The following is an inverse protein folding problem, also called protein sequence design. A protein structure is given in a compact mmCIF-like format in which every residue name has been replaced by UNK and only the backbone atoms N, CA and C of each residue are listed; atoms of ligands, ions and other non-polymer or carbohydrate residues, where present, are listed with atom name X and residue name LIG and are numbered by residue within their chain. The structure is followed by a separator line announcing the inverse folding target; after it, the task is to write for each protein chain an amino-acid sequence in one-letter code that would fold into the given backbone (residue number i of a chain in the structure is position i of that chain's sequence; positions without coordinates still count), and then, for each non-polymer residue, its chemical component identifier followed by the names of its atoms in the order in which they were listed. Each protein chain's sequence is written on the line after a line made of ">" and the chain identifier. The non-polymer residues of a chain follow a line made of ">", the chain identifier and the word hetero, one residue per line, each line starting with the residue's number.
data_IF_139415224587
#
_entry.id   IF_139415224587
#
_cell.length_a   1.000
_cell.length_b   1.000
_cell.length_c   1.000
_cell.angle_alpha   90.00
_cell.angle_beta   90.00
_cell.angle_gamma   90.00
#
_symmetry.space_group_name_H-M   'P 1'
#
loop_
_entity.id
_entity.type
_entity.pdbx_description
1 polymer ?
#
# COMPACT_ATOMS: atom_id res chain seq x y z
N UNK A 1 -12.16 17.42 24.31
CA UNK A 1 -12.17 18.56 23.59
C UNK A 1 -11.46 19.61 23.77
N UNK A 2 -10.52 20.37 24.63
CA UNK A 2 -9.57 21.32 25.02
C UNK A 2 -8.45 20.89 24.01
N UNK A 3 -7.92 19.84 24.21
CA UNK A 3 -6.62 19.21 23.12
C UNK A 3 -7.20 19.68 21.68
N UNK A 4 -8.00 18.65 21.26
CA UNK A 4 -8.73 18.73 19.83
C UNK A 4 -8.34 20.52 19.21
N UNK A 5 -8.84 20.99 19.91
CA UNK A 5 -9.68 22.42 19.69
C UNK A 5 -7.70 23.05 19.35
N UNK A 6 -6.98 23.12 20.55
CA UNK A 6 -6.21 23.42 20.58
C UNK A 6 -4.72 22.90 19.39
N UNK A 7 -5.24 21.80 18.89
CA UNK A 7 -4.79 21.26 17.84
C UNK A 7 -5.18 21.88 16.39
N UNK A 8 -5.94 22.31 15.80
CA UNK A 8 -6.57 22.76 14.91
C UNK A 8 -6.21 24.19 14.91
N UNK A 9 -6.51 24.73 16.47
CA UNK A 9 -5.84 25.97 16.12
C UNK A 9 -4.52 26.42 16.23
N UNK A 10 -3.45 25.51 16.54
CA UNK A 10 -2.08 25.08 15.91
C UNK A 10 -2.17 25.29 14.27
N UNK A 11 -2.64 24.60 14.34
CA UNK A 11 -2.59 23.94 12.43
C UNK A 11 -2.92 25.00 11.54
N UNK A 12 -3.82 25.66 12.02
CA UNK A 12 -4.63 27.02 11.45
C UNK A 12 -3.32 27.76 11.54
N UNK A 13 -3.11 28.79 12.83
CA UNK A 13 -2.24 29.55 13.06
C UNK A 13 -0.48 29.07 12.51
N UNK A 14 -0.58 28.21 12.41
CA UNK A 14 0.61 27.76 11.74
C UNK A 14 0.97 27.53 10.13
N UNK A 15 -0.20 28.17 9.76
CA UNK A 15 -0.31 28.37 8.55
C UNK A 15 -0.64 30.16 7.95
N UNK A 16 -1.60 30.64 8.86
CA UNK A 16 -1.72 31.84 8.61
C UNK A 16 -0.56 33.11 9.81
N UNK A 17 -0.18 32.69 10.57
CA UNK A 17 0.41 33.68 11.69
C UNK A 17 1.98 33.09 11.43
N UNK A 18 2.79 34.26 10.99
CA UNK A 18 4.34 33.89 10.87
C UNK A 18 4.81 34.27 12.71
N UNK A 19 3.83 35.20 13.52
CA UNK A 19 4.20 35.89 14.55
C UNK A 19 4.30 34.76 15.45
N UNK A 20 3.46 33.64 15.23
CA UNK A 20 3.30 32.32 16.07
C UNK A 20 4.22 31.61 16.27
N UNK A 21 5.30 31.48 15.52
CA UNK A 21 6.38 30.77 15.39
C UNK A 21 7.61 31.45 16.40
N UNK A 22 7.10 32.79 17.04
CA UNK A 22 8.05 32.61 18.01
C UNK A 22 7.46 32.29 19.64
N UNK A 23 6.35 32.05 19.41
CA UNK A 23 6.18 30.92 20.96
C UNK A 23 5.76 29.41 20.49
N UNK A 24 6.29 28.80 19.23
CA UNK A 24 6.72 27.53 19.48
C UNK A 24 8.03 27.32 19.47
N UNK A 25 8.92 28.47 19.16
CA UNK A 25 10.27 28.42 19.43
C UNK A 25 10.76 27.69 20.85
N UNK A 26 9.79 28.24 21.48
CA UNK A 26 9.91 27.70 23.21
C UNK A 26 9.48 26.53 23.35
N UNK A 27 8.98 25.55 22.36
CA UNK A 27 8.55 24.67 22.75
C UNK A 27 9.53 23.74 22.75
N UNK A 28 9.31 22.15 23.41
CA UNK A 28 10.60 21.57 23.57
C UNK A 28 10.21 20.42 21.32
N UNK A 29 11.19 19.63 21.73
CA UNK A 29 10.81 19.11 20.31
C UNK A 29 9.97 17.76 20.39
N UNK A 30 10.14 17.00 21.91
CA UNK A 30 8.99 16.36 21.90
C UNK A 30 7.31 16.59 21.55
N UNK A 31 7.34 17.97 21.84
CA UNK A 31 5.89 18.41 21.48
C UNK A 31 5.51 18.63 19.95
N UNK A 32 6.57 19.21 18.98
CA UNK A 32 6.55 19.08 18.03
C UNK A 32 6.54 17.91 16.81
N UNK A 33 7.12 16.80 17.51
CA UNK A 33 7.32 15.52 16.91
C UNK A 33 5.77 15.20 16.99
N UNK A 34 5.05 14.93 18.50
CA UNK A 34 3.52 14.80 18.81
C UNK A 34 3.00 15.68 18.36
N UNK A 35 3.09 16.65 18.01
CA UNK A 35 1.99 17.65 17.09
C UNK A 35 1.80 16.85 15.38
N UNK A 36 3.18 16.65 15.13
CA UNK A 36 3.43 16.05 13.62
C UNK A 36 3.02 14.84 13.48
N UNK A 37 2.87 13.77 14.08
CA UNK A 37 2.36 12.39 14.37
C UNK A 37 1.12 12.73 13.84
N UNK A 38 0.82 13.52 14.92
CA UNK A 38 -1.06 13.79 15.15
C UNK A 38 -1.34 14.11 13.86
N UNK A 39 -0.60 15.17 12.79
CA UNK A 39 -1.26 15.60 12.09
C UNK A 39 -0.82 14.98 10.61
N UNK A 40 0.16 14.48 10.58
CA UNK A 40 0.01 13.32 9.63
C UNK A 40 -0.91 11.99 9.31
N UNK A 41 -1.24 11.34 11.16
CA UNK A 41 -2.18 10.62 11.25
C UNK A 41 -3.62 11.04 11.21
N UNK A 42 -3.80 12.00 11.09
CA UNK A 42 -5.09 12.69 10.15
C UNK A 42 -5.33 12.75 8.91
N UNK A 43 -3.90 13.28 8.45
CA UNK A 43 -4.24 13.02 6.73
C UNK A 43 -3.98 11.55 6.64
N UNK A 44 -3.23 10.78 6.99
CA UNK A 44 -3.33 9.26 6.40
C UNK A 44 -4.89 9.15 6.74
N UNK A 45 -5.53 9.40 7.53
CA UNK A 45 -7.01 8.85 8.29
C UNK A 45 -8.18 9.12 6.89
N UNK A 46 -7.55 10.89 6.55
CA UNK A 46 -8.26 11.44 5.39
C UNK A 46 -8.39 10.52 4.02
N UNK A 47 -6.94 10.29 4.21
CA UNK A 47 -6.65 9.55 2.36
C UNK A 47 -7.34 8.02 2.54
N UNK A 48 -7.27 7.30 3.30
CA UNK A 48 -7.33 5.99 3.57
C UNK A 48 -9.12 6.31 3.68
N UNK A 49 -9.58 6.96 4.35
CA UNK A 49 -11.12 7.22 4.09
C UNK A 49 -11.89 7.60 2.36
N UNK A 50 -11.16 8.27 1.58
CA UNK A 50 -11.05 8.31 0.64
C UNK A 50 -10.89 7.19 -0.19
N UNK A 51 -10.03 6.03 0.00
CA UNK A 51 -9.83 4.87 -0.80
C UNK A 51 -11.02 3.98 -0.42
N UNK A 52 -12.03 4.13 1.17
CA UNK A 52 -12.44 2.95 1.92
C UNK A 52 -13.60 3.51 0.97
N UNK A 53 -14.86 4.56 0.71
CA UNK A 53 -15.74 4.76 0.18
C UNK A 53 -16.17 4.26 -0.68
N UNK A 54 -15.19 3.79 -2.09
CA UNK A 54 -15.48 3.23 -2.82
C UNK A 54 -16.01 1.40 -2.77
N UNK A 55 -14.96 0.98 -1.88
CA UNK A 55 -14.91 -0.54 -1.50
C UNK A 55 -16.49 -0.82 -0.73
N UNK A 56 -16.66 0.33 0.78
CA UNK A 56 -17.98 -0.13 1.09
C UNK A 56 -19.17 -0.20 0.53
N UNK A 57 -19.40 0.70 -0.75
CA UNK A 57 -20.20 0.49 -2.04
C UNK A 57 -20.42 -0.60 -2.46
N UNK A 58 -19.13 -1.55 -2.99
CA UNK A 58 -19.03 -2.49 -3.44
C UNK A 58 -19.22 -4.44 -2.77
N UNK A 59 -18.97 -4.12 -1.10
CA UNK A 59 -19.14 -5.04 -0.36
C UNK A 59 -20.51 -5.49 -0.27
N UNK A 60 -21.22 -4.71 -0.20
CA UNK A 60 -22.89 -5.03 0.11
C UNK A 60 -23.45 -5.65 -0.86
N UNK A 61 -23.37 -5.00 -2.57
CA UNK A 61 -24.04 -5.39 -3.66
C UNK A 61 -23.96 -6.65 -3.76
N UNK A 62 -22.73 -7.32 -3.10
CA UNK A 62 -22.65 -8.87 -3.98
C UNK A 62 -22.32 -9.33 -5.11
N UNK A 63 -23.23 -8.65 -5.82
CA UNK A 63 -23.02 -8.89 -7.77
C UNK A 63 -22.35 -8.82 -8.43
N UNK A 64 -20.80 -7.75 -7.73
CA UNK A 64 -19.48 -7.96 -7.94
C UNK A 64 -18.64 -8.71 -7.46
N UNK A 65 -18.88 -9.30 -6.46
CA UNK A 65 -18.48 -10.76 -5.81
C UNK A 65 -18.71 -12.16 -6.61
N UNK A 66 -20.28 -11.89 -7.07
CA UNK A 66 -21.04 -13.40 -7.64
C UNK A 66 -20.37 -13.63 -9.27
N UNK A 67 -20.47 -12.05 -10.04
CA UNK A 67 -19.78 -12.19 -11.51
C UNK A 67 -18.10 -12.75 -11.20
N UNK A 68 -17.46 -12.55 -10.69
CA UNK A 68 -16.25 -12.68 -10.71
C UNK A 68 -15.97 -14.33 -9.99
N UNK A 69 -16.83 -14.54 -9.22
CA UNK A 69 -17.16 -16.39 -8.84
C UNK A 69 -17.78 -17.26 -9.88
N UNK A 70 -18.82 -16.57 -10.31
CA UNK A 70 -19.40 -17.17 -11.78
C UNK A 70 -17.96 -17.38 -13.17
N UNK A 71 -17.32 -16.39 -12.99
CA UNK A 71 -15.89 -16.29 -14.07
C UNK A 71 -14.97 -17.63 -13.82
N UNK A 72 -14.69 -17.69 -11.92
CA UNK A 72 -14.05 -19.07 -11.68
C UNK A 72 -14.39 -20.04 -11.81
N UNK A 73 -16.36 -20.42 -11.77
CA UNK A 73 -17.01 -22.04 -11.62
C UNK A 73 -16.63 -22.13 -12.93
N UNK A 74 -16.61 -21.58 -14.14
CA UNK A 74 -16.83 -22.20 -15.18
C UNK A 74 -14.56 -22.46 -15.61
N UNK A 75 -14.15 -22.09 -14.94
CA UNK A 75 -12.60 -22.46 -14.75
C UNK A 75 -12.35 -23.82 -15.29
N UNK A 76 -13.14 -24.62 -13.94
CA UNK A 76 -12.86 -25.90 -13.89
C UNK A 76 -13.41 -26.87 -14.61
N UNK A 77 -13.03 -27.81 -15.62
CA UNK A 77 -14.18 -28.55 -16.38
C UNK A 77 -14.93 -29.32 -15.69
N UNK A 78 -15.96 -29.88 -16.08
CA UNK A 78 -17.04 -30.35 -15.68
C UNK A 78 -16.73 -32.33 -15.43
N UNK A 79 -15.68 -32.94 -16.13
CA UNK A 79 -15.43 -34.35 -16.20
C UNK A 79 -13.71 -34.30 -16.01
N UNK A 80 -13.45 -33.22 -14.84
CA UNK A 80 -12.39 -33.33 -14.11
C UNK A 80 -12.32 -33.93 -12.95
N UNK A 81 -11.52 -34.53 -12.87
CA UNK A 81 -11.26 -35.56 -11.85
C UNK A 81 -9.98 -35.52 -10.99
N UNK A 82 -9.70 -34.71 -10.16
CA UNK A 82 -7.57 -34.86 -9.64
C UNK A 82 -7.97 -35.55 -8.56
N UNK A 83 -7.28 -36.89 -8.32
CA UNK A 83 -6.81 -37.58 -7.08
C UNK A 83 -5.69 -37.42 -6.78
N UNK A 84 -5.41 -36.98 -5.79
CA UNK A 84 -3.87 -37.07 -5.15
C UNK A 84 -3.98 -38.67 -4.18
N UNK A 85 -2.95 -39.17 -4.07
CA UNK A 85 -3.15 -40.45 -3.28
C UNK A 85 -1.51 -40.43 -3.06
N UNK A 86 -1.26 -41.37 -1.74
CA UNK A 86 0.11 -41.41 -1.97
C UNK A 86 1.91 -40.18 -2.21
N UNK A 87 0.87 -39.31 -2.30
CA UNK A 87 2.02 -37.75 -2.84
C UNK A 87 1.80 -37.98 -4.10
N UNK A 88 0.95 -38.69 -5.10
CA UNK A 88 1.26 -38.61 -6.21
C UNK A 88 -0.27 -38.02 -6.75
N UNK A 89 -0.09 -37.13 -8.24
CA UNK A 89 -1.34 -36.38 -8.54
C UNK A 89 -1.65 -37.33 -9.62
N UNK A 90 -3.22 -37.80 -9.92
CA UNK A 90 -3.85 -38.78 -11.09
C UNK A 90 -4.87 -38.02 -11.48
N UNK A 91 -5.16 -37.73 -12.83
CA UNK A 91 -6.61 -36.52 -13.31
C UNK A 91 -7.35 -38.03 -14.09
N UNK A 92 -8.39 -37.71 -14.18
CA UNK A 92 -9.12 -38.35 -15.30
C UNK A 92 -9.38 -38.45 -16.61
N UNK A 93 -8.47 -37.16 -16.66
CA UNK A 93 -8.03 -36.59 -18.26
C UNK A 93 -6.70 -37.05 -18.58
N UNK A 94 -6.55 -37.82 -19.37
CA UNK A 94 -4.96 -38.52 -20.06
C UNK A 94 -4.36 -36.74 -20.44
N UNK A 95 -5.45 -36.29 -21.14
CA UNK A 95 -4.95 -34.84 -21.72
C UNK A 95 -4.46 -33.78 -21.32
N UNK A 96 -3.43 -32.62 -21.05
CA UNK A 96 -3.10 -31.56 -20.45
C UNK A 96 -4.18 -30.77 -20.52
N UNK A 97 -4.42 -30.01 -19.38
CA UNK A 97 -5.83 -29.78 -19.37
C UNK A 97 -5.14 -28.02 -18.37
N UNK A 98 -5.60 -26.93 -19.68
CA UNK A 98 -5.08 -25.39 -19.42
C UNK A 98 -6.21 -24.64 -19.20
N UNK A 99 -5.91 -24.51 -17.63
CA UNK A 99 -7.17 -23.27 -16.85
C UNK A 99 -6.29 -21.63 -17.46
N UNK A 100 -7.18 -21.15 -18.16
CA UNK A 100 -6.96 -19.65 -18.54
C UNK A 100 -6.61 -18.81 -17.41
N UNK A 101 -6.17 -17.71 -17.25
CA UNK A 101 -6.64 -16.56 -16.65
C UNK A 101 -8.19 -16.02 -16.63
N UNK A 102 -8.51 -15.63 -15.35
CA UNK A 102 -9.73 -15.14 -15.46
C UNK A 102 -10.03 -13.77 -16.70
N UNK A 103 -11.17 -13.18 -16.63
CA UNK A 103 -11.20 -12.11 -17.74
C UNK A 103 -10.84 -10.78 -16.75
N UNK A 104 -10.81 -11.01 -15.63
CA UNK A 104 -10.63 -9.84 -14.70
C UNK A 104 -9.18 -9.68 -14.62
N UNK A 105 -8.43 -10.55 -15.03
CA UNK A 105 -6.88 -10.64 -14.41
C UNK A 105 -6.57 -10.06 -15.82
N UNK A 106 -6.09 -8.85 -15.72
CA UNK A 106 -4.80 -7.94 -16.54
C UNK A 106 -3.69 -9.12 -16.96
N UNK A 107 -3.41 -9.79 -18.18
CA UNK A 107 -2.32 -10.55 -18.27
C UNK A 107 -1.17 -9.68 -18.60
N UNK A 108 -1.75 -8.57 -19.30
CA UNK A 108 -0.36 -7.44 -19.66
C UNK A 108 0.69 -7.10 -18.08
N UNK A 109 -0.17 -7.18 -17.35
CA UNK A 109 0.33 -6.86 -16.17
C UNK A 109 1.19 -7.26 -15.12
N UNK A 110 1.18 -8.81 -16.08
CA UNK A 110 1.99 -9.68 -14.96
C UNK A 110 3.15 -10.53 -15.77
N UNK A 111 3.08 -10.08 -17.48
CA UNK A 111 4.14 -10.07 -18.74
C UNK A 111 5.27 -9.23 -17.67
N UNK A 112 6.76 -9.84 -17.03
CA UNK A 112 7.46 -9.43 -16.50
C UNK A 112 8.71 -10.00 -17.84
N UNK A 113 9.79 -9.69 -17.77
CA UNK A 113 10.72 -9.08 -18.95
C UNK A 113 11.51 -10.60 -18.96
N UNK A 114 10.68 -11.39 -20.16
CA UNK A 114 11.05 -12.41 -21.04
C UNK A 114 10.36 -14.04 -20.43
N UNK A 115 9.28 -13.42 -20.05
CA UNK A 115 8.59 -14.66 -19.78
C UNK A 115 6.70 -14.53 -19.69
N UNK A 116 6.71 -15.13 -21.07
CA UNK A 116 5.10 -15.27 -21.22
C UNK A 116 4.41 -15.84 -20.40
N UNK A 117 3.72 -15.83 -19.49
CA UNK A 117 2.69 -16.34 -18.97
C UNK A 117 1.01 -16.34 -19.55
N UNK A 118 1.08 -17.83 -20.31
CA UNK A 118 -0.21 -18.03 -20.94
C UNK A 118 -1.47 -18.23 -20.15
N UNK A 119 -1.42 -18.93 -19.13
CA UNK A 119 -2.40 -19.60 -18.49
C UNK A 119 -2.09 -19.52 -16.82
N UNK A 120 -3.16 -19.72 -16.00
CA UNK A 120 -3.03 -19.50 -14.23
C UNK A 120 -2.95 -20.62 -14.17
N UNK A 121 -3.49 -21.78 -15.07
CA UNK A 121 -2.54 -23.05 -14.49
C UNK A 121 -2.25 -24.43 -15.63
N UNK A 122 -1.45 -25.20 -15.42
CA UNK A 122 -2.03 -25.97 -16.61
C UNK A 122 -1.53 -27.41 -15.77
N UNK A 123 -2.21 -28.53 -16.09
CA UNK A 123 -2.40 -29.77 -15.15
C UNK A 123 -1.71 -30.71 -16.19
N UNK A 124 -1.04 -31.29 -16.39
CA UNK A 124 -0.27 -32.32 -17.20
C UNK A 124 0.55 -33.16 -16.30
N UNK A 125 0.19 -35.13 -15.83
CA UNK A 125 0.24 -35.43 -14.77
C UNK A 125 1.69 -36.59 -16.07
N UNK A 126 1.38 -36.18 -16.86
CA UNK A 126 2.70 -36.71 -17.91
C UNK A 126 3.86 -35.99 -17.89
N UNK A 127 3.71 -34.75 -18.08
CA UNK A 127 4.95 -34.06 -17.97
C UNK A 127 5.93 -33.50 -16.71
N UNK A 128 7.42 -33.41 -16.95
CA UNK A 128 8.32 -33.40 -16.15
C UNK A 128 8.38 -32.11 -15.60
N UNK A 129 9.30 -31.85 -14.65
CA UNK A 129 9.52 -30.50 -14.47
C UNK A 129 10.17 -29.69 -15.14
N UNK A 130 10.83 -30.41 -15.93
CA UNK A 130 11.72 -29.77 -17.00
C UNK A 130 10.80 -29.17 -18.10
N UNK A 131 9.82 -29.32 -17.96
CA UNK A 131 8.76 -28.92 -19.02
C UNK A 131 7.89 -27.88 -18.71
N UNK A 132 8.16 -27.76 -17.67
CA UNK A 132 7.39 -26.07 -17.05
C UNK A 132 7.94 -24.99 -18.05
N UNK A 133 9.21 -24.22 -18.55
CA UNK A 133 9.41 -23.43 -19.22
C UNK A 133 8.60 -23.58 -20.45
N UNK A 134 8.19 -24.46 -21.07
CA UNK A 134 7.39 -24.94 -22.14
C UNK A 134 5.69 -24.49 -22.17
N UNK A 135 5.69 -25.33 -21.27
CA UNK A 135 4.00 -24.56 -20.93
C UNK A 135 3.38 -23.25 -20.71
N UNK A 136 4.39 -22.38 -20.19
CA UNK A 136 4.20 -21.20 -19.70
C UNK A 136 2.71 -20.95 -19.16
N UNK A 137 2.76 -21.79 -17.84
CA UNK A 137 1.80 -21.54 -17.01
C UNK A 137 2.46 -21.08 -15.75
N UNK A 138 1.61 -19.88 -15.10
CA UNK A 138 2.01 -19.73 -13.65
C UNK A 138 2.10 -20.31 -12.69
N UNK A 139 1.22 -21.88 -13.00
CA UNK A 139 1.48 -22.95 -12.21
C UNK A 139 1.48 -24.38 -12.94
N UNK A 140 2.16 -25.17 -12.67
CA UNK A 140 2.09 -26.33 -13.34
C UNK A 140 2.18 -27.80 -12.47
N UNK A 141 0.71 -28.04 -12.84
CA UNK A 141 0.42 -29.44 -11.68
C UNK A 141 0.83 -30.95 -12.39
N UNK A 142 1.96 -31.13 -12.27
CA UNK A 142 2.55 -32.89 -12.24
C UNK A 142 1.92 -33.84 -12.42
N UNK A 143 2.44 -34.93 -12.21
CA UNK A 143 2.41 -35.75 -11.14
C UNK A 143 2.83 -36.13 -9.84
N UNK A 144 4.16 -35.52 -10.09
CA UNK A 144 5.33 -35.47 -9.08
C UNK A 144 4.94 -34.01 -8.06
N UNK A 145 4.25 -33.40 -8.13
CA UNK A 145 4.34 -32.07 -7.54
C UNK A 145 3.71 -30.96 -8.47
N UNK A 146 3.72 -29.82 -7.62
CA UNK A 146 3.34 -28.34 -8.03
C UNK A 146 4.36 -27.67 -8.25
N UNK A 147 4.49 -27.30 -9.50
CA UNK A 147 6.02 -26.48 -10.09
C UNK A 147 5.30 -25.37 -10.09
N UNK A 148 6.35 -23.95 -9.41
CA UNK A 148 5.89 -22.76 -9.22
C UNK A 148 7.22 -21.86 -9.78
N UNK A 149 6.89 -20.64 -10.66
CA UNK A 149 8.32 -20.32 -10.82
C UNK A 149 8.96 -19.28 -9.30
N UNK A 150 10.48 -19.01 -9.03
CA UNK A 150 10.98 -18.35 -8.19
C UNK A 150 11.55 -17.39 -8.56
N UNK A 151 12.32 -16.37 -8.02
CA UNK A 151 13.41 -15.43 -8.88
C UNK A 151 14.49 -15.83 -9.25
N UNK A 152 15.15 -17.22 -9.25
CA UNK A 152 16.19 -17.98 -9.40
C UNK A 152 15.69 -19.99 -10.25
N UNK A 153 14.72 -19.33 -10.90
CA UNK A 153 14.38 -20.97 -11.11
C UNK A 153 12.94 -21.52 -11.18
N UNK A 154 12.71 -22.57 -10.49
CA UNK A 154 11.31 -22.85 -10.43
C UNK A 154 11.48 -23.72 -8.98
N UNK A 155 10.17 -23.83 -7.95
CA UNK A 155 10.15 -24.38 -6.80
C UNK A 155 9.32 -25.62 -7.37
N UNK A 156 9.39 -26.67 -6.99
CA UNK A 156 8.83 -28.15 -6.77
C UNK A 156 7.66 -28.10 -5.10
N UNK A 157 6.31 -28.09 -5.31
CA UNK A 157 5.83 -28.57 -3.91
C UNK A 157 5.37 -29.74 -3.77
N UNK A 158 5.43 -30.95 -3.31
CA UNK A 158 5.39 -32.26 -2.92
C UNK A 158 3.42 -32.45 -2.54
N UNK A 159 2.95 -32.92 -3.10
CA UNK A 159 1.51 -33.50 -2.54
C UNK A 159 1.62 -33.96 -1.09
N UNK A 160 0.53 -34.13 -0.52
CA UNK A 160 0.29 -34.63 0.89
C UNK A 160 0.71 -35.87 0.79
N UNK A 161 0.88 -37.14 1.38
CA UNK A 161 0.28 -38.41 1.72
C UNK A 161 -1.35 -38.40 1.64
N UNK A 162 -1.94 -38.26 2.33
CA UNK A 162 -3.05 -38.04 2.69
C UNK A 162 -4.38 -38.29 1.11
N UNK A 163 -4.97 -39.05 0.96
CA UNK A 163 -5.75 -39.45 -0.48
C UNK A 163 -6.63 -38.01 -0.07
N UNK A 164 -6.94 -37.40 -1.24
CA UNK A 164 -7.83 -36.23 -1.44
C UNK A 164 -8.03 -36.00 -2.94
N UNK A 165 -9.27 -36.32 -3.20
CA UNK A 165 -9.92 -36.22 -4.51
C UNK A 165 -10.81 -34.87 -4.81
N UNK A 166 -10.26 -33.87 -5.78
CA UNK A 166 -10.65 -33.17 -5.88
C UNK A 166 -11.97 -33.01 -7.14
N UNK A 167 -13.05 -33.05 -6.41
CA UNK A 167 -14.09 -33.24 -8.15
C UNK A 167 -14.73 -31.68 -8.30
N UNK A 168 -15.02 -31.58 -9.63
CA UNK A 168 -16.38 -29.91 -9.64
C UNK A 168 -17.23 -29.63 -8.85
N UNK A 169 -18.05 -30.73 -8.16
CA UNK A 169 -18.49 -30.59 -6.86
C UNK A 169 -18.07 -29.56 -5.87
N UNK A 170 -16.51 -30.53 -5.18
CA UNK A 170 -16.13 -30.25 -4.02
C UNK A 170 -15.10 -28.74 -4.64
N UNK A 171 -14.80 -28.37 -5.56
CA UNK A 171 -14.59 -26.99 -6.09
C UNK A 171 -15.99 -26.14 -6.33
N UNK A 172 -16.54 -26.43 -6.81
CA UNK A 172 -17.69 -25.35 -6.35
C UNK A 172 -18.00 -25.17 -5.11
N UNK A 173 -18.39 -26.04 -4.08
CA UNK A 173 -18.56 -25.78 -2.55
C UNK A 173 -17.18 -25.26 -2.24
N UNK A 174 -16.40 -25.49 -2.63
CA UNK A 174 -14.63 -24.65 -2.22
C UNK A 174 -15.50 -23.03 -2.33
N UNK A 175 -15.62 -22.45 -3.79
CA UNK A 175 -16.40 -21.35 -4.19
C UNK A 175 -17.42 -20.87 -3.56
N UNK A 176 -18.57 -21.26 -2.83
CA UNK A 176 -19.57 -21.09 -2.13
C UNK A 176 -18.76 -20.85 -0.78
N UNK A 177 -18.11 -21.85 -0.46
CA UNK A 177 -17.92 -21.62 1.26
C UNK A 177 -17.00 -19.91 0.98
N UNK A 178 -15.87 -19.73 -0.14
CA UNK A 178 -15.49 -18.70 0.14
C UNK A 178 -16.19 -17.62 -0.14
N UNK A 179 -17.41 -17.37 -1.21
CA UNK A 179 -18.55 -16.67 -1.36
C UNK A 179 -18.80 -16.43 0.33
N UNK A 180 -18.88 -16.99 0.78
CA UNK A 180 -19.56 -16.79 2.16
C UNK A 180 -18.82 -16.06 2.85
N UNK A 181 -17.68 -16.52 3.36
CA UNK A 181 -16.57 -16.06 3.87
C UNK A 181 -15.88 -14.62 3.23
N UNK A 182 -15.82 -14.08 2.18
CA UNK A 182 -15.64 -13.01 1.70
C UNK A 182 -15.93 -11.19 2.26
N UNK A 183 -17.41 -11.43 2.54
CA UNK A 183 -17.54 -10.28 2.55
C UNK A 183 -17.60 -9.83 4.02
N UNK A 184 -17.17 -10.83 5.18
CA UNK A 184 -16.48 -10.73 6.48
C UNK A 184 -14.81 -10.62 6.42
N UNK A 185 -14.53 -11.41 5.54
CA UNK A 185 -12.75 -11.20 5.18
C UNK A 185 -12.66 -9.46 5.23
N UNK A 186 -13.44 -8.87 4.06
CA UNK A 186 -13.71 -7.85 3.40
C UNK A 186 -13.94 -6.71 4.69
N UNK A 187 -14.90 -7.32 5.42
CA UNK A 187 -15.31 -6.02 6.59
C UNK A 187 -14.09 -6.07 7.22
N UNK A 188 -13.45 -6.98 7.81
CA UNK A 188 -12.18 -6.87 8.76
C UNK A 188 -11.22 -6.52 7.90
N UNK A 189 -10.88 -6.22 6.87
CA UNK A 189 -9.70 -6.02 6.33
C UNK A 189 -10.25 -4.06 6.32
N UNK A 190 -11.10 -4.13 5.88
CA UNK A 190 -11.88 -2.49 6.27
C UNK A 190 -11.72 -1.81 7.51
N UNK A 191 -11.95 -2.41 8.37
CA UNK A 191 -11.93 -2.05 9.41
C UNK A 191 -11.16 -2.20 10.00
N UNK A 192 -9.77 -3.23 9.50
CA UNK A 192 -8.08 -2.67 10.11
C UNK A 192 -7.88 -1.61 9.55
N UNK A 193 -7.96 -1.26 7.78
CA UNK A 193 -7.50 -0.57 7.03
C UNK A 193 -7.65 1.13 7.79
N UNK A 194 -8.81 1.31 8.19
CA UNK A 194 -9.79 2.45 8.99
C UNK A 194 -9.11 2.70 10.18
N UNK A 195 -8.84 1.63 10.87
CA UNK A 195 -8.69 1.98 12.46
C UNK A 195 -7.30 1.60 13.20
N UNK A 196 -6.22 0.95 12.32
CA UNK A 196 -5.49 0.62 12.42
C UNK A 196 -4.12 1.80 11.17
N UNK A 197 -4.47 1.00 9.89
CA UNK A 197 -3.15 1.88 8.89
C UNK A 197 -3.32 2.91 9.29
N UNK A 198 -3.95 4.21 9.87
CA UNK A 198 -3.68 5.59 9.95
C UNK A 198 -2.62 5.75 11.02
N UNK A 199 -2.45 5.12 11.89
CA UNK A 199 -1.55 4.95 12.90
C UNK A 199 -0.63 4.50 12.52
N UNK A 200 -0.43 3.09 11.69
CA UNK A 200 1.06 3.17 11.17
C UNK A 200 1.54 4.03 9.95
N UNK A 201 0.81 4.01 9.44
CA UNK A 201 1.06 5.39 8.24
C UNK A 201 1.85 6.71 8.85
N UNK A 202 1.21 7.10 9.95
CA UNK A 202 1.14 8.25 10.41
C UNK A 202 3.10 7.86 10.98
N UNK A 203 3.31 7.09 12.01
CA UNK A 203 4.71 6.86 12.55
C UNK A 203 5.43 6.79 11.23
N UNK A 204 5.32 5.85 10.72
CA UNK A 204 5.92 5.70 8.79
C UNK A 204 6.28 7.36 8.10
N UNK A 205 5.83 7.99 8.22
CA UNK A 205 5.28 9.31 7.49
C UNK A 205 6.03 9.94 8.03
N UNK A 206 6.17 10.17 9.71
CA UNK A 206 6.76 10.93 10.61
C UNK A 206 8.09 10.80 10.59
N UNK A 207 9.03 8.91 10.49
CA UNK A 207 10.40 8.77 10.14
C UNK A 207 10.70 9.30 8.95
N UNK A 208 9.73 9.29 8.31
CA UNK A 208 10.71 9.79 6.74
C UNK A 208 10.79 11.30 6.67
N UNK A 209 9.36 12.08 7.37
CA UNK A 209 9.16 13.53 7.56
C UNK A 209 10.82 14.06 8.29
N UNK A 210 11.06 13.54 9.39
CA UNK A 210 11.85 13.60 10.20
C UNK A 210 13.07 13.61 10.01
N UNK A 211 14.01 12.18 8.94
CA UNK A 211 14.91 12.24 8.62
C UNK A 211 15.36 13.26 7.30
N UNK A 212 13.68 13.54 6.54
CA UNK A 212 14.10 14.53 5.35
C UNK A 212 14.30 15.85 5.65
N UNK A 213 13.43 16.76 6.84
CA UNK A 213 14.00 17.74 7.41
C UNK A 213 15.12 18.04 7.91
N UNK A 214 15.99 17.12 7.82
CA UNK A 214 17.77 17.62 8.39
C UNK A 214 18.22 18.13 7.41
N UNK A 215 17.67 18.03 5.73
CA UNK A 215 18.65 18.47 4.99
C UNK A 215 17.88 20.43 4.76
N UNK A 216 16.88 20.35 4.44
CA UNK A 216 16.18 21.57 4.62
C UNK A 216 16.56 22.63 5.61
N UNK A 217 16.63 21.90 6.48
CA UNK A 217 16.79 22.66 7.96
C UNK A 217 18.09 22.49 7.81
N UNK A 218 19.62 22.10 7.15
CA UNK A 218 20.55 22.17 7.19
C UNK A 218 20.97 23.17 6.75
N UNK A 219 20.48 23.47 5.87
CA UNK A 219 20.41 24.91 4.57
C UNK A 219 20.03 25.78 4.98
N UNK A 220 18.71 26.19 5.70
CA UNK A 220 18.47 27.34 6.42
C UNK A 220 19.47 27.59 7.68
N UNK A 221 19.67 26.59 8.25
CA UNK A 221 21.12 27.14 9.59
C UNK A 221 22.32 27.64 8.59
N UNK A 222 22.56 27.06 7.64
CA UNK A 222 23.86 27.87 6.80
C UNK A 222 23.57 28.72 6.27
N UNK A 223 22.63 29.37 6.24
CA UNK A 223 21.81 30.68 5.45
C UNK A 223 21.79 32.00 6.66
N UNK A 224 21.54 31.31 7.63
CA UNK A 224 21.25 32.27 8.83
C UNK A 224 22.73 31.99 9.84
N UNK A 225 24.05 31.24 9.65
CA UNK A 225 25.05 31.36 9.97
C UNK A 225 25.82 32.98 9.18
N UNK A 226 25.67 32.75 8.42
CA UNK A 226 26.57 33.45 7.05
C UNK A 226 25.58 34.83 7.61
N UNK A 227 24.40 35.20 8.05
CA UNK A 227 23.72 36.04 8.28
C UNK A 227 24.08 36.65 9.54
N UNK A 228 25.00 35.95 10.49
CA UNK A 228 25.27 36.25 11.84
C UNK A 228 23.78 36.32 12.64
N UNK A 229 22.96 35.50 12.52
CA UNK A 229 21.68 35.37 13.35
C UNK A 229 22.07 33.98 14.05
N UNK A 230 21.14 34.31 15.31
CA UNK A 230 21.85 33.82 16.75
C UNK A 230 20.69 32.19 17.02
N UNK A 231 20.31 31.84 15.73
CA UNK A 231 19.51 30.43 15.61
C UNK A 231 20.19 29.58 15.54
N UNK A 232 20.34 28.19 16.63
CA UNK A 232 20.76 27.01 16.39
C UNK A 232 20.23 25.93 15.53
N UNK A 233 20.85 25.15 15.22
CA UNK A 233 20.25 24.18 13.78
C UNK A 233 18.71 23.83 14.95
N UNK A 234 18.89 23.38 16.23
CA UNK A 234 18.06 22.32 17.21
C UNK A 234 17.04 23.41 17.12
N UNK A 235 16.60 24.52 17.08
CA UNK A 235 15.80 25.42 16.93
C UNK A 235 15.14 25.63 15.92
N UNK A 236 15.96 25.94 14.93
CA UNK A 236 15.71 25.90 13.44
C UNK A 236 14.50 24.13 13.31
N UNK A 237 15.19 23.18 13.37
CA UNK A 237 14.74 21.96 13.08
C UNK A 237 13.37 21.61 14.01
N UNK A 238 12.96 22.42 14.92
CA UNK A 238 12.24 21.78 16.25
C UNK A 238 10.68 23.33 15.40
N UNK A 239 11.27 24.38 14.61
CA UNK A 239 10.39 25.08 14.14
C UNK A 239 9.93 24.30 12.66
N UNK A 240 10.97 23.96 11.82
CA UNK A 240 10.46 23.59 10.35
C UNK A 240 9.52 22.35 10.81
N UNK A 241 9.28 21.72 12.02
CA UNK A 241 8.34 20.35 12.23
C UNK A 241 7.05 21.39 12.56
N UNK A 242 6.66 22.46 12.97
CA UNK A 242 5.65 23.24 12.46
C UNK A 242 5.55 23.80 11.13
N UNK A 243 6.86 24.51 10.22
CA UNK A 243 6.63 24.77 9.51
C UNK A 243 6.21 23.99 8.02
N UNK A 244 6.71 22.21 8.60
CA UNK A 244 6.05 21.68 7.12
C UNK A 244 4.39 21.67 7.69
N UNK A 245 3.89 21.75 8.24
CA UNK A 245 2.08 22.24 8.26
C UNK A 245 1.66 22.64 7.05
N UNK A 246 1.84 23.90 6.49
CA UNK A 246 1.13 24.33 5.40
C UNK A 246 1.63 23.73 4.06
N UNK A 247 2.76 23.01 4.08
CA UNK A 247 3.20 22.48 3.04
C UNK A 247 2.87 20.72 2.56
N UNK A 248 2.95 20.49 3.83
CA UNK A 248 1.75 18.91 3.79
C UNK A 248 0.59 19.13 3.54
N UNK A 249 -0.14 20.04 3.94
CA UNK A 249 -1.76 20.02 3.54
C UNK A 249 -1.15 20.44 2.45
N UNK A 250 -1.19 21.50 1.73
CA UNK A 250 -0.84 21.81 -0.31
C UNK A 250 -0.16 20.27 -0.72
N UNK A 251 0.22 19.66 -0.17
CA UNK A 251 0.71 18.02 -0.56
C UNK A 251 -0.71 17.29 -0.71
N UNK A 252 -1.04 16.87 0.55
CA UNK A 252 -2.57 16.51 0.99
C UNK A 252 -3.39 16.69 -0.20
N UNK A 253 -3.78 18.11 -0.20
CA UNK A 253 -4.41 18.94 -1.28
C UNK A 253 -4.49 18.54 -3.05
N UNK A 254 -2.95 18.87 -3.29
CA UNK A 254 -2.63 18.06 -4.33
C UNK A 254 -2.56 17.33 -4.78
N UNK A 255 -2.32 16.01 -4.32
CA UNK A 255 -2.97 13.98 -4.29
C UNK A 255 -4.40 14.53 -4.11
N UNK A 256 -5.07 14.59 -3.69
CA UNK A 256 -6.52 14.46 -4.09
C UNK A 256 -6.96 15.08 -4.89
N UNK A 257 -6.51 16.80 -5.74
CA UNK A 257 -7.10 17.13 -6.91
C UNK A 257 -6.20 15.84 -7.79
N UNK A 258 -5.67 15.17 -7.78
CA UNK A 258 -4.98 14.11 -8.81
C UNK A 258 -3.74 15.19 -9.49
N UNK A 259 -3.23 16.28 -9.05
CA UNK A 259 -2.18 17.40 -9.07
C UNK A 259 -0.62 16.75 -8.72
N UNK A 260 -0.89 16.02 -8.06
CA UNK A 260 0.63 15.28 -7.39
C UNK A 260 1.15 14.21 -8.15
N UNK A 261 0.59 13.73 -9.75
CA UNK A 261 1.44 13.06 -10.00
C UNK A 261 2.88 12.81 -10.64
N UNK A 262 3.21 14.26 -10.75
CA UNK A 262 4.28 15.04 -11.52
C UNK A 262 5.26 15.77 -10.79
N UNK A 263 4.86 16.15 -9.67
CA UNK A 263 6.02 16.95 -9.01
C UNK A 263 7.18 16.28 -8.40
N UNK A 264 8.30 16.66 -8.53
CA UNK A 264 9.59 16.29 -8.12
C UNK A 264 9.86 16.26 -6.59
N UNK A 265 10.02 15.48 -5.72
CA UNK A 265 10.22 15.41 -4.40
C UNK A 265 10.55 16.18 -3.90
N UNK A 266 11.80 16.71 -5.22
CA UNK A 266 12.38 18.12 -4.46
C UNK A 266 12.01 19.49 -4.07
N UNK A 267 10.70 19.37 -5.22
CA UNK A 267 9.60 20.48 -4.54
C UNK A 267 9.61 21.07 -3.73
N UNK A 268 9.00 20.10 -2.78
CA UNK A 268 7.92 20.49 -1.51
C UNK A 268 9.21 20.68 -0.40
N UNK A 269 10.24 20.42 -0.82
CA UNK A 269 11.80 20.91 0.52
C UNK A 269 11.93 22.38 -0.70
N UNK A 270 11.69 22.91 -1.72
CA UNK A 270 12.01 24.07 -2.10
C UNK A 270 10.59 24.82 -1.45
N UNK A 271 9.37 24.31 -1.28
CA UNK A 271 8.54 25.42 -0.93
C UNK A 271 8.92 25.37 0.81
N UNK A 272 9.07 24.00 1.59
CA UNK A 272 9.33 24.64 2.34
C UNK A 272 10.57 25.39 2.90
N UNK A 273 11.84 25.69 2.42
CA UNK A 273 12.49 26.24 2.42
C UNK A 273 12.43 27.83 2.31
N UNK A 274 11.71 27.59 1.72
CA UNK A 274 11.39 29.60 1.20
C UNK A 274 10.42 30.15 2.00
N UNK A 275 9.40 28.94 2.45
CA UNK A 275 8.30 29.33 3.30
C UNK A 275 9.18 29.38 4.93
N UNK A 276 10.31 28.67 5.51
CA UNK A 276 10.73 28.59 6.51
C UNK A 276 11.63 29.77 6.75
N UNK A 277 12.28 30.17 5.67
CA UNK A 277 13.28 31.45 5.09
C UNK A 277 12.12 32.93 5.33
N UNK A 278 10.72 33.01 5.10
CA UNK A 278 9.88 34.30 5.11
C UNK A 278 9.72 34.07 6.54
N UNK A 279 9.51 33.31 7.33
CA UNK A 279 8.82 32.84 8.66
C UNK A 279 10.40 33.26 9.75
N UNK A 280 11.10 33.02 9.52
CA UNK A 280 12.24 33.45 10.03
C UNK A 280 13.22 34.62 9.86
N UNK A 281 12.69 35.49 9.23
CA UNK A 281 12.88 36.72 8.73
C UNK A 281 12.70 37.38 9.20
N UNK A 282 10.47 37.50 9.04
CA UNK A 282 9.85 38.32 9.88
C UNK A 282 9.87 37.98 11.39
N UNK A 283 10.63 36.81 11.82
CA UNK A 283 10.70 36.81 13.34
C UNK A 283 11.61 37.75 13.46
N UNK A 284 12.93 38.26 13.00
CA UNK A 284 14.06 38.50 13.36
C UNK A 284 13.72 40.28 13.33
N UNK A 285 12.97 40.65 12.34
CA UNK A 285 12.73 42.45 12.66
C UNK A 285 11.90 42.94 13.01
N UNK A 286 10.79 42.36 14.31
CA UNK A 286 10.16 43.11 15.05
C UNK A 286 10.83 42.31 16.54
N UNK A 287 11.84 43.35 16.92
CA UNK A 287 12.71 43.32 18.30
C UNK A 287 11.75 44.70 19.11
#
# INVERSE_FOLDING_TARGET
>A
MHRLRTFFQTVLRTCSDVGFYRTLRKRSLRTGTGYAYALLTLLSFVGILALAIPVVTVIPSGSAIDEKLEDLRVLYPEDLTLTIDNGLLTSSDPKPVVIPFPTFIDQEALEDEGQTVRSLATIDTSASVEDYPARGSLVLLTRGGIVIPEESGYRVISYPKEPLTITREEYVDGLARLRSMLPMMLWVLLAFSVLVLPFIAGALSLSWHLLWLLLPTFVLWLIHRLRKAKLSYGALYRLSLYGMTPVVLLQALSSLVGLGRGIFAGFWSLVLLAFMYVVTTKMATKK
#
